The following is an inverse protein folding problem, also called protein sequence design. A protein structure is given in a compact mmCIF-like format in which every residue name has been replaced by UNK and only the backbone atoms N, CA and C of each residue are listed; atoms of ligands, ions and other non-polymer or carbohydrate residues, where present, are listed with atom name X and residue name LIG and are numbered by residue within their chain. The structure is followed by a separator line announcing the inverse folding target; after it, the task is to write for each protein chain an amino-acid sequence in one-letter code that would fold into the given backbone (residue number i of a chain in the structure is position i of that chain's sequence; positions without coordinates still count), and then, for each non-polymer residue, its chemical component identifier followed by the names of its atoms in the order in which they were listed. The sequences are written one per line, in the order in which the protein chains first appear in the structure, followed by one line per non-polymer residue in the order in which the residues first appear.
data_IF_974076205900
#
_entry.id   IF_974076205900
#
_cell.length_a   1.000
_cell.length_b   1.000
_cell.length_c   1.000
_cell.angle_alpha   90.00
_cell.angle_beta   90.00
_cell.angle_gamma   90.00
#
_symmetry.space_group_name_H-M   'P 1'
#
loop_
_entity.id
_entity.type
_entity.pdbx_description
1 polymer ?
#
# COMPACT_ATOMS: atom_id res chain seq x y z
N UNK A 1 0.79 -10.21 -18.27
CA UNK A 1 -0.36 -10.36 -18.81
C UNK A 1 -1.77 -10.18 -18.18
N UNK A 2 -2.02 -9.31 -18.85
CA UNK A 2 -3.44 -8.94 -19.72
C UNK A 2 -4.69 -8.29 -18.81
N UNK A 3 -4.64 -7.63 -19.11
CA UNK A 3 -6.15 -6.86 -18.63
C UNK A 3 -6.67 -8.26 -18.74
N UNK A 4 -7.29 -8.77 -17.95
CA UNK A 4 -8.85 -9.58 -18.51
C UNK A 4 -9.88 -9.00 -19.67
N UNK A 5 -9.82 -9.54 -20.98
CA UNK A 5 -10.34 -9.78 -22.09
C UNK A 5 -11.86 -9.75 -21.43
N UNK A 6 -12.84 -8.52 -21.88
CA UNK A 6 -14.04 -8.69 -22.21
C UNK A 6 -14.78 -8.58 -23.31
N UNK A 7 -14.14 -10.60 -23.11
CA UNK A 7 -14.34 -11.39 -24.23
C UNK A 7 -16.31 -11.74 -24.22
N UNK A 8 -17.24 -10.92 -24.30
CA UNK A 8 -18.36 -11.79 -24.47
C UNK A 8 -19.24 -11.38 -22.95
N UNK A 9 -18.65 -10.58 -22.34
CA UNK A 9 -19.48 -10.59 -21.19
C UNK A 9 -20.60 -9.73 -21.21
N UNK A 10 -21.79 -10.36 -20.74
CA UNK A 10 -22.86 -9.47 -20.68
C UNK A 10 -22.66 -8.66 -19.88
N UNK A 11 -23.03 -7.50 -20.77
CA UNK A 11 -23.65 -5.91 -19.93
C UNK A 11 -24.72 -6.08 -19.16
N UNK A 12 -24.93 -5.90 -17.46
CA UNK A 12 -26.29 -5.77 -17.06
C UNK A 12 -26.44 -4.71 -16.89
N UNK A 13 -27.57 -4.19 -16.59
CA UNK A 13 -28.17 -2.73 -16.07
C UNK A 13 -28.83 -3.29 -14.90
N UNK A 14 -27.87 -2.56 -13.43
CA UNK A 14 -28.35 -2.51 -12.21
C UNK A 14 -28.92 -1.44 -11.45
N UNK A 15 -29.69 -1.78 -10.65
CA UNK A 15 -29.78 -0.26 -9.67
C UNK A 15 -28.51 0.15 -9.12
N UNK A 16 -28.19 1.30 -8.74
CA UNK A 16 -26.89 1.87 -8.00
C UNK A 16 -27.46 1.79 -6.46
N UNK A 17 -28.06 0.80 -6.31
CA UNK A 17 -28.90 0.70 -4.33
C UNK A 17 -28.72 -0.76 -4.20
N UNK A 18 -28.84 -1.06 -5.32
CA UNK A 18 -28.61 -3.09 -5.04
C UNK A 18 -26.48 -2.81 -5.17
N UNK A 19 -25.67 -2.28 -5.13
CA UNK A 19 -24.38 -2.16 -5.21
C UNK A 19 -24.02 -1.35 -4.04
N UNK A 20 -23.64 -2.24 -3.25
CA UNK A 20 -22.76 -2.35 -1.66
C UNK A 20 -20.98 -1.79 -2.64
N UNK A 21 -20.26 -1.34 -1.52
CA UNK A 21 -18.82 -0.60 -1.61
C UNK A 21 -18.40 -0.78 -0.02
N UNK A 22 -18.41 -2.01 0.39
CA UNK A 22 -17.80 -2.24 2.03
C UNK A 22 -16.19 -2.01 2.36
N UNK A 23 -15.35 -1.63 0.80
CA UNK A 23 -14.00 -1.13 1.27
C UNK A 23 -14.05 0.53 1.08
N UNK A 24 -15.16 0.66 0.47
CA UNK A 24 -14.99 2.40 0.37
C UNK A 24 -13.78 2.87 0.08
N UNK A 25 -14.30 4.84 0.26
CA UNK A 25 -12.35 5.20 -1.26
C UNK A 25 -11.52 5.48 -0.10
N UNK A 26 -10.38 5.24 -0.72
CA UNK A 26 -8.81 5.59 -0.74
C UNK A 26 -8.68 6.96 -0.67
N UNK A 27 -9.79 7.99 -2.02
CA UNK A 27 -9.74 9.10 -2.61
C UNK A 27 -9.66 9.91 -1.68
N UNK A 28 -9.86 11.34 -1.72
CA UNK A 28 -9.89 12.87 -1.32
C UNK A 28 -11.54 12.55 -0.71
N UNK A 29 -11.79 13.08 0.58
CA UNK A 29 -13.38 13.08 1.01
C UNK A 29 -14.36 13.98 0.24
N UNK A 30 -13.47 15.01 -0.45
CA UNK A 30 -14.55 16.04 -1.50
C UNK A 30 -14.28 15.78 -2.94
N UNK A 31 -14.08 14.58 -3.28
CA UNK A 31 -13.94 13.75 -4.75
C UNK A 31 -15.07 14.25 -5.52
N UNK A 32 -16.25 13.86 -5.06
CA UNK A 32 -17.61 14.23 -5.39
C UNK A 32 -17.60 15.91 -6.13
N UNK A 33 -17.46 16.93 -5.20
CA UNK A 33 -17.09 17.97 -4.92
C UNK A 33 -16.27 18.86 -6.38
N UNK A 34 -15.65 17.44 -7.04
CA UNK A 34 -14.33 18.52 -7.82
C UNK A 34 -14.88 18.27 -9.08
N UNK A 35 -14.41 19.36 -10.29
CA UNK A 35 -14.95 19.22 -11.28
C UNK A 35 -14.73 18.41 -12.28
N UNK A 36 -13.93 17.66 -12.57
CA UNK A 36 -14.05 16.16 -13.36
C UNK A 36 -14.90 15.03 -12.72
N UNK A 37 -15.50 15.40 -11.46
CA UNK A 37 -16.67 14.17 -11.09
C UNK A 37 -17.79 14.92 -11.93
N UNK A 38 -18.23 16.22 -11.44
CA UNK A 38 -19.10 17.03 -12.21
C UNK A 38 -19.44 16.84 -13.77
N UNK A 39 -18.53 16.86 -14.33
CA UNK A 39 -18.22 16.71 -15.88
C UNK A 39 -18.54 15.28 -16.05
N UNK A 40 -18.00 14.39 -15.37
CA UNK A 40 -18.69 12.89 -15.65
C UNK A 40 -20.17 12.57 -15.60
N UNK A 41 -20.53 13.49 -14.21
CA UNK A 41 -22.06 13.76 -14.14
C UNK A 41 -22.85 13.97 -15.46
N UNK A 42 -22.32 14.95 -16.10
CA UNK A 42 -23.49 15.72 -17.22
C UNK A 42 -22.62 14.92 -18.40
N UNK A 43 -21.80 14.69 -18.43
CA UNK A 43 -21.51 13.58 -19.82
C UNK A 43 -22.37 12.51 -19.42
N UNK A 44 -22.31 11.97 -18.37
CA UNK A 44 -23.71 10.61 -18.49
C UNK A 44 -24.87 10.87 -18.69
N UNK A 45 -25.27 11.90 -18.32
CA UNK A 45 -26.62 12.44 -18.51
C UNK A 45 -26.83 12.73 -19.87
N UNK A 46 -25.79 13.11 -20.27
CA UNK A 46 -25.97 13.95 -21.83
C UNK A 46 -25.91 12.54 -22.47
N UNK A 47 -25.08 11.73 -22.75
CA UNK A 47 -25.05 10.72 -23.77
C UNK A 47 -24.90 9.16 -23.18
N UNK A 48 -25.07 8.92 -21.87
CA UNK A 48 -25.38 7.33 -21.47
C UNK A 48 -24.07 7.19 -20.60
N UNK A 49 -23.35 6.06 -20.39
CA UNK A 49 -22.55 5.56 -19.78
C UNK A 49 -21.64 4.32 -20.79
N UNK A 50 -20.52 4.98 -21.45
CA UNK A 50 -20.10 4.09 -22.30
C UNK A 50 -19.36 2.97 -21.79
N UNK A 51 -18.59 3.03 -20.49
CA UNK A 51 -17.56 2.20 -20.34
C UNK A 51 -18.79 1.22 -18.68
N UNK A 52 -18.83 -0.10 -18.59
CA UNK A 52 -19.72 -0.10 -17.71
C UNK A 52 -18.65 -0.39 -15.75
N UNK A 53 -19.41 -0.69 -15.04
CA UNK A 53 -18.13 -0.86 -14.11
C UNK A 53 -18.68 -2.29 -13.86
N UNK A 54 -17.54 -2.63 -12.87
CA UNK A 54 -17.01 -4.37 -12.61
C UNK A 54 -17.91 -4.15 -11.23
N UNK A 55 -18.35 -5.29 -10.89
CA UNK A 55 -19.17 -5.85 -9.72
C UNK A 55 -18.67 -7.35 -9.66
N UNK A 56 -18.86 -7.97 -8.27
CA UNK A 56 -19.45 -9.30 -8.06
C UNK A 56 -20.81 -9.47 -7.38
N UNK A 57 -21.85 -10.51 -8.03
CA UNK A 57 -23.02 -10.63 -6.94
C UNK A 57 -22.35 -11.29 -5.64
N UNK A 58 -22.94 -10.66 -4.39
CA UNK A 58 -22.52 -11.46 -3.09
C UNK A 58 -23.00 -12.79 -3.29
N UNK A 59 -23.56 -13.54 -3.67
CA UNK A 59 -24.15 -14.91 -3.85
C UNK A 59 -22.99 -15.24 -4.89
N UNK A 60 -22.37 -15.94 -4.53
CA UNK A 60 -21.00 -16.24 -5.80
C UNK A 60 -21.78 -17.39 -6.69
N UNK A 61 -22.27 -17.98 -6.14
CA UNK A 61 -23.83 -18.85 -7.32
C UNK A 61 -24.45 -18.50 -7.74
N UNK A 62 -24.84 -16.94 -7.83
CA UNK A 62 -25.82 -16.32 -9.08
C UNK A 62 -25.35 -16.37 -9.92
N UNK A 63 -26.06 -16.11 -11.47
CA UNK A 63 -25.99 -15.68 -13.09
C UNK A 63 -27.06 -15.15 -12.96
N UNK A 64 -27.03 -14.24 -13.93
CA UNK A 64 -27.84 -13.78 -14.80
C UNK A 64 -28.64 -15.32 -15.36
N UNK A 65 -30.24 -14.90 -15.74
CA UNK A 65 -30.73 -15.98 -16.17
C UNK A 65 -31.63 -14.91 -17.08
N UNK A 66 -31.26 -15.39 -18.79
CA UNK A 66 -32.29 -14.75 -19.69
C UNK A 66 -33.70 -15.23 -19.07
N UNK A 67 -33.87 -16.24 -18.61
CA UNK A 67 -35.44 -16.85 -18.53
C UNK A 67 -36.75 -15.82 -17.37
N UNK A 68 -35.29 -15.38 -16.42
CA UNK A 68 -36.34 -14.62 -15.27
C UNK A 68 -35.41 -13.57 -15.65
N UNK A 69 -35.33 -12.48 -15.94
CA UNK A 69 -34.71 -10.91 -15.97
C UNK A 69 -34.81 -10.34 -15.41
N UNK A 70 -35.74 -10.49 -14.49
CA UNK A 70 -35.49 -9.59 -13.46
C UNK A 70 -35.06 -10.55 -11.73
N UNK A 71 -34.10 -11.93 -11.75
CA UNK A 71 -33.25 -12.35 -11.22
C UNK A 71 -32.21 -10.86 -10.45
N UNK A 72 -32.02 -10.08 -11.66
CA UNK A 72 -30.95 -9.12 -10.91
C UNK A 72 -31.71 -8.59 -9.76
N UNK A 73 -33.01 -7.91 -10.21
CA UNK A 73 -33.65 -7.20 -8.95
C UNK A 73 -33.41 -7.98 -7.51
N UNK A 74 -32.87 -9.15 -7.09
CA UNK A 74 -33.16 -9.88 -5.75
C UNK A 74 -31.46 -10.63 -5.54
N UNK A 75 -30.92 -9.62 -5.96
CA UNK A 75 -29.54 -9.89 -5.38
C UNK A 75 -28.54 -8.65 -5.35
N UNK A 76 -28.22 -8.33 -4.09
CA UNK A 76 -26.78 -7.51 -4.13
C UNK A 76 -26.02 -7.69 -4.77
N UNK A 77 -25.07 -6.58 -5.27
CA UNK A 77 -23.45 -6.83 -5.81
C UNK A 77 -22.55 -5.50 -5.18
N UNK A 78 -21.62 -6.50 -5.18
CA UNK A 78 -20.30 -5.82 -4.25
C UNK A 78 -19.45 -4.55 -5.49
N UNK A 79 -19.17 -3.51 -5.09
CA UNK A 79 -18.37 -2.78 -6.89
C UNK A 79 -17.00 -3.05 -6.14
N UNK A 80 -16.31 -3.54 -7.54
CA UNK A 80 -15.18 -4.02 -8.04
C UNK A 80 -14.33 -2.31 -8.56
N UNK A 81 -15.05 -2.12 -9.51
CA UNK A 81 -14.09 -0.77 -10.40
C UNK A 81 -15.22 -0.03 -10.80
N UNK A 82 -14.85 1.55 -10.88
CA UNK A 82 -16.30 2.41 -11.45
C UNK A 82 -16.69 2.67 -10.15
N UNK A 83 -16.27 3.31 -9.11
CA UNK A 83 -17.31 3.84 -7.91
C UNK A 83 -17.62 5.49 -8.55
N UNK A 84 -16.99 5.97 -9.14
CA UNK A 84 -17.65 7.11 -10.02
C UNK A 84 -18.39 7.40 -10.81
N UNK A 85 -18.80 6.33 -12.04
CA UNK A 85 -19.72 5.91 -12.62
C UNK A 85 -20.50 5.28 -11.34
N UNK A 86 -20.76 4.56 -11.19
CA UNK A 86 -21.82 3.86 -9.77
C UNK A 86 -22.19 5.24 -9.38
N UNK A 87 -21.68 6.02 -9.06
CA UNK A 87 -22.23 7.22 -8.26
C UNK A 87 -22.89 7.96 -8.77
N UNK A 88 -22.63 8.88 -10.13
CA UNK A 88 -22.95 9.78 -11.07
C UNK A 88 -24.08 8.63 -11.43
N UNK A 89 -24.63 7.10 -11.73
CA UNK A 89 -25.93 6.95 -11.79
C UNK A 89 -26.70 7.02 -10.52
N UNK A 90 -26.19 6.56 -9.55
CA UNK A 90 -26.79 7.29 -7.88
C UNK A 90 -27.76 8.48 -8.09
N UNK A 91 -26.80 9.59 -8.15
CA UNK A 91 -27.25 10.56 -8.55
C UNK A 91 -27.99 11.10 -9.43
N UNK A 92 -27.90 10.01 -10.87
CA UNK A 92 -28.96 10.42 -11.98
C UNK A 92 -30.45 9.66 -11.66
N UNK A 93 -30.41 8.72 -10.81
CA UNK A 93 -31.33 7.99 -10.53
C UNK A 93 -31.62 6.75 -11.59
N UNK A 94 -30.36 6.23 -12.14
CA UNK A 94 -30.74 5.78 -13.71
C UNK A 94 -30.12 4.24 -13.06
N UNK A 95 -30.01 3.16 -13.85
CA UNK A 95 -29.36 1.68 -13.50
C UNK A 95 -28.11 2.20 -13.95
N UNK A 96 -27.01 1.46 -13.70
CA UNK A 96 -25.70 1.62 -13.87
C UNK A 96 -25.16 0.12 -15.22
N UNK A 97 -24.38 0.52 -15.82
CA UNK A 97 -24.14 -0.63 -16.88
C UNK A 97 -22.91 -1.17 -16.07
N UNK A 98 -23.24 -2.26 -15.87
CA UNK A 98 -22.81 -3.16 -15.44
C UNK A 98 -21.80 -5.14 -15.74
N UNK A 99 -20.56 -4.86 -15.74
CA UNK A 99 -20.22 -6.74 -16.10
C UNK A 99 -19.66 -7.42 -14.66
N UNK A 100 -19.96 -8.49 -15.08
CA UNK A 100 -19.27 -9.33 -13.29
C UNK A 100 -18.09 -9.76 -14.06
N UNK A 101 -17.27 -9.41 -13.01
CA UNK A 101 -15.96 -10.08 -13.02
C UNK A 101 -15.58 -11.49 -12.64
N UNK A 102 -14.52 -11.97 -13.40
CA UNK A 102 -13.97 -13.00 -12.88
C UNK A 102 -14.57 -13.60 -11.64
N UNK A 103 -14.69 -14.80 -11.26
CA UNK A 103 -15.12 -15.82 -10.25
C UNK A 103 -13.68 -16.21 -9.26
N UNK A 104 -12.96 -16.46 -9.72
CA UNK A 104 -11.63 -16.92 -9.67
C UNK A 104 -11.05 -16.19 -8.72
N UNK A 105 -10.62 -16.90 -7.02
CA UNK A 105 -10.41 -16.52 -6.21
C UNK A 105 -11.68 -15.84 -5.30
N UNK A 106 -12.95 -15.69 -5.45
CA UNK A 106 -13.90 -14.84 -5.07
C UNK A 106 -14.42 -15.07 -3.94
N UNK A 107 -14.22 -17.16 -3.15
CA UNK A 107 -14.32 -17.60 -2.39
C UNK A 107 -13.83 -17.38 -1.19
N UNK A 108 -13.43 -17.52 0.28
CA UNK A 108 -12.63 -17.69 0.72
C UNK A 108 -12.47 -16.99 1.87
N UNK A 109 -11.17 -16.57 2.82
CA UNK A 109 -10.70 -15.34 3.74
C UNK A 109 -9.67 -14.27 2.76
N UNK A 110 -9.62 -14.80 1.38
CA UNK A 110 -8.38 -13.50 0.22
C UNK A 110 -9.84 -12.67 -0.40
N UNK A 111 -11.06 -13.17 -0.63
CA UNK A 111 -12.39 -13.07 -1.58
C UNK A 111 -11.91 -11.03 -1.30
N UNK A 112 -11.97 -10.45 -0.07
CA UNK A 112 -11.55 -8.81 0.29
C UNK A 112 -10.02 -8.26 -0.49
N UNK A 113 -8.78 -9.50 -0.40
CA UNK A 113 -7.68 -9.24 -0.73
C UNK A 113 -7.77 -8.93 -2.41
N UNK A 114 -8.22 -10.09 -3.06
CA UNK A 114 -9.08 -9.84 -4.43
C UNK A 114 -9.25 -8.74 -4.84
N UNK A 115 -10.50 -8.43 -4.10
CA UNK A 115 -11.47 -6.95 -4.77
C UNK A 115 -10.12 -5.67 -4.31
N UNK A 116 -9.58 -5.92 -3.26
CA UNK A 116 -8.71 -4.39 -3.37
C UNK A 116 -7.90 -4.85 -4.13
N UNK A 117 -6.73 -5.75 -4.62
CA UNK A 117 -6.26 -6.09 -5.62
C UNK A 117 -6.63 -5.30 -6.81
N UNK A 118 -7.65 -5.51 -7.16
CA UNK A 118 -8.25 -5.00 -9.01
C UNK A 118 -8.92 -4.25 -8.91
N UNK A 119 -9.10 -3.53 -7.64
CA UNK A 119 -9.35 -1.95 -7.39
C UNK A 119 -7.90 -1.39 -7.52
N UNK A 120 -6.87 -1.51 -6.70
CA UNK A 120 -5.80 -1.28 -7.01
C UNK A 120 -5.22 -0.91 -8.22
N UNK A 121 -5.19 -1.94 -9.14
CA UNK A 121 -4.65 -2.01 -10.36
C UNK A 121 -5.72 -1.12 -11.54
N UNK A 122 -6.69 -1.13 -10.85
CA UNK A 122 -7.50 -0.02 -11.95
C UNK A 122 -7.15 1.60 -11.43
N UNK A 123 -6.67 1.63 -9.98
CA UNK A 123 -6.13 3.04 -10.20
C UNK A 123 -5.25 3.53 -10.39
N UNK A 124 -3.94 2.56 -10.55
CA UNK A 124 -2.61 2.74 -10.45
C UNK A 124 -2.51 3.03 -12.00
N UNK A 125 -3.28 2.20 -12.83
CA UNK A 125 -3.73 3.05 -14.34
C UNK A 125 -3.64 4.48 -14.83
N UNK A 126 -4.47 5.25 -13.86
CA UNK A 126 -4.43 6.53 -13.88
C UNK A 126 -3.74 7.50 -13.33
N UNK A 127 -3.37 8.62 -14.35
CA UNK A 127 -2.60 9.47 -14.20
C UNK A 127 -2.56 10.40 -12.87
N UNK A 128 -3.78 10.61 -12.19
CA UNK A 128 -4.15 11.48 -11.43
C UNK A 128 -4.05 10.88 -9.72
N UNK A 129 -3.83 9.77 -9.73
CA UNK A 129 -3.36 8.94 -8.56
C UNK A 129 -2.65 9.43 -7.52
N UNK A 130 -2.79 10.29 -6.50
CA UNK A 130 -1.55 10.64 -5.50
C UNK A 130 -1.12 10.05 -4.79
N UNK A 131 0.33 10.08 -4.19
CA UNK A 131 1.45 9.28 -3.50
C UNK A 131 0.42 8.93 -1.88
N UNK A 132 -0.42 9.35 -2.00
CA UNK A 132 -0.74 9.24 -0.91
C UNK A 132 -1.65 8.06 -0.17
N UNK A 133 -2.93 8.75 -1.89
CA UNK A 133 -3.83 7.55 -1.89
C UNK A 133 -3.13 6.31 -2.59
N UNK A 134 -1.84 6.32 -3.36
CA UNK A 134 -1.65 4.98 -3.80
C UNK A 134 -1.00 4.44 -2.52
N UNK A 135 -0.74 5.14 -1.26
CA UNK A 135 0.42 4.38 0.00
C UNK A 135 -1.21 3.67 0.63
N UNK A 136 -1.99 4.56 0.64
CA UNK A 136 -3.23 4.31 1.90
C UNK A 136 -3.50 2.92 1.17
N UNK A 137 -4.28 2.93 0.44
CA UNK A 137 -4.62 1.71 -0.86
C UNK A 137 -3.69 0.24 -0.53
N UNK A 138 -2.19 0.63 -0.83
CA UNK A 138 -1.20 -0.69 -0.44
C UNK A 138 -1.55 -0.98 0.98
N UNK A 139 -1.66 0.32 2.11
CA UNK A 139 -1.17 -0.23 3.48
C UNK A 139 -2.48 -1.04 3.72
N UNK A 140 -3.87 -0.69 3.34
CA UNK A 140 -4.82 -0.93 3.74
C UNK A 140 -4.71 -2.71 2.61
N UNK A 141 -4.82 -3.32 1.95
CA UNK A 141 -4.42 -4.76 1.44
C UNK A 141 -3.73 -5.16 2.21
N UNK A 142 -2.79 -4.62 2.53
CA UNK A 142 -1.61 -5.27 4.02
C UNK A 142 -2.54 -5.84 5.09
N UNK A 143 -3.05 -5.19 6.15
CA UNK A 143 -3.67 -4.95 6.69
C UNK A 143 -4.97 -5.94 6.51
N UNK A 144 -6.28 -5.74 5.51
CA UNK A 144 -6.95 -6.54 5.66
C UNK A 144 -6.16 -8.33 4.74
N UNK A 145 -5.47 -8.35 4.09
CA UNK A 145 -4.58 -9.91 4.16
C UNK A 145 -4.28 -10.34 5.31
N UNK A 146 -3.51 -9.59 6.06
CA UNK A 146 -2.89 -9.88 7.63
C UNK A 146 -4.25 -10.09 8.59
N UNK A 147 -4.99 -9.55 8.51
CA UNK A 147 -6.26 -10.04 9.70
C UNK A 147 -6.52 -11.46 9.05
N UNK A 148 -6.57 -11.60 7.44
CA UNK A 148 -7.61 -12.86 7.17
C UNK A 148 -6.52 -14.39 7.28
N UNK A 149 -5.22 -13.74 7.30
CA UNK A 149 -4.12 -15.10 7.15
C UNK A 149 -4.07 -15.44 8.44
N UNK A 150 -3.98 -16.69 8.49
CA UNK A 150 -3.39 -17.09 10.00
C UNK A 150 -2.02 -17.38 9.85
N UNK A 151 -0.97 -17.82 9.24
CA UNK A 151 -0.05 -17.43 9.18
C UNK A 151 0.84 -15.22 9.38
N UNK A 152 1.63 -15.35 9.29
CA UNK A 152 2.51 -13.96 9.63
C UNK A 152 2.54 -13.30 8.38
N UNK A 153 1.81 -12.53 7.91
CA UNK A 153 2.43 -11.82 6.02
C UNK A 153 3.16 -11.14 6.81
N UNK A 154 4.35 -11.71 5.79
CA UNK A 154 5.52 -10.69 5.97
C UNK A 154 5.41 -9.39 4.58
N UNK A 155 6.15 -8.29 5.22
CA UNK A 155 6.17 -7.55 4.13
C UNK A 155 6.68 -7.90 3.00
N UNK A 156 8.37 -8.80 2.80
CA UNK A 156 8.39 -9.05 1.77
C UNK A 156 7.37 -10.11 0.94
N UNK A 157 7.26 -11.24 1.13
CA UNK A 157 6.13 -11.82 0.60
C UNK A 157 4.58 -11.05 0.30
N UNK A 158 4.06 -9.80 0.61
CA UNK A 158 3.11 -9.53 0.26
C UNK A 158 3.39 -8.38 -0.68
N UNK A 159 4.83 -7.83 -0.77
CA UNK A 159 5.30 -6.98 -1.70
C UNK A 159 5.53 -7.88 -3.34
N UNK A 160 6.04 -9.14 -2.97
CA UNK A 160 6.15 -9.70 -4.29
C UNK A 160 4.90 -10.46 -4.89
N UNK A 161 3.45 -10.67 -4.02
CA UNK A 161 2.67 -11.00 -4.33
C UNK A 161 1.57 -9.66 -5.46
N UNK A 162 1.76 -7.99 -4.91
CA UNK A 162 1.60 -7.24 -5.60
C UNK A 162 2.17 -6.50 -6.60
N UNK A 163 3.66 -6.87 -7.05
CA UNK A 163 4.58 -6.36 -7.70
C UNK A 163 5.45 -5.13 -7.38
N UNK A 164 5.32 -5.05 -6.16
CA UNK A 164 6.49 -3.74 -5.68
C UNK A 164 7.46 -3.84 -4.98
N UNK A 165 8.38 -3.08 -4.49
CA UNK A 165 9.48 -3.49 -3.31
C UNK A 165 8.75 -3.07 -1.87
N UNK A 166 9.40 -4.15 -1.14
CA UNK A 166 9.11 -4.51 0.14
C UNK A 166 9.16 -2.79 1.04
N UNK A 167 10.19 -2.12 0.24
CA UNK A 167 10.29 -0.92 0.89
C UNK A 167 9.36 -0.33 0.93
N UNK A 168 8.76 -0.04 -0.09
CA UNK A 168 7.25 0.65 -0.48
C UNK A 168 6.10 -0.23 0.40
N UNK A 169 5.77 -1.23 0.71
CA UNK A 169 4.99 -1.65 1.93
C UNK A 169 5.07 -1.56 2.84
N UNK A 170 6.46 -1.05 3.50
CA UNK A 170 6.79 -1.10 4.62
C UNK A 170 6.31 0.47 5.21
N UNK A 171 6.20 1.28 4.11
CA UNK A 171 6.45 2.69 4.08
C UNK A 171 4.52 2.91 4.51
N UNK A 172 4.08 2.38 3.18
CA UNK A 172 2.42 2.35 3.17
C UNK A 172 1.40 2.01 4.20
N UNK A 173 1.99 1.18 4.61
CA UNK A 173 1.66 0.82 5.71
C UNK A 173 1.86 1.46 7.14
N UNK A 174 2.87 1.96 6.97
CA UNK A 174 2.86 2.97 8.39
C UNK A 174 1.96 4.59 7.77
N UNK A 175 2.02 4.99 6.76
CA UNK A 175 1.19 5.89 6.46
C UNK A 175 -0.72 5.79 6.63
N UNK A 176 -0.75 4.52 6.58
CA UNK A 176 -2.38 4.09 6.36
C UNK A 176 -2.71 3.98 7.82
N UNK A 177 -1.59 3.72 8.64
CA UNK A 177 -1.87 3.63 10.29
C UNK A 177 -1.99 4.96 10.97
N UNK A 178 -1.39 6.03 10.29
CA UNK A 178 -0.99 7.47 10.93
C UNK A 178 -2.25 7.87 9.82
N UNK A 179 -2.77 7.54 8.95
CA UNK A 179 -3.57 8.26 8.10
C UNK A 179 -4.74 9.92 8.68
N UNK A 180 -4.88 9.41 9.54
CA UNK A 180 -5.58 10.15 10.04
C UNK A 180 -5.38 11.54 11.10
N UNK A 181 -4.22 11.11 11.95
CA UNK A 181 -3.03 11.94 12.11
C UNK A 181 -2.23 12.66 10.82
N UNK A 182 -2.25 12.31 10.07
CA UNK A 182 -1.31 13.26 8.53
C UNK A 182 -2.31 14.22 7.90
N UNK A 183 -3.74 13.31 7.74
CA UNK A 183 -4.70 14.62 7.34
C UNK A 183 -5.17 15.96 7.93
N UNK A 184 -5.21 15.37 9.48
CA UNK A 184 -4.98 16.35 10.57
C UNK A 184 -4.62 17.30 10.57
N UNK A 185 -2.78 17.34 10.62
CA UNK A 185 -1.96 17.89 10.56
C UNK A 185 -1.50 18.41 8.98
N UNK A 186 -1.52 18.16 8.27
CA UNK A 186 -1.27 18.54 7.06
C UNK A 186 -2.35 18.79 5.47
N UNK A 187 -2.86 19.68 5.31
CA UNK A 187 -4.15 20.39 4.87
C UNK A 187 -3.44 19.93 2.84
N UNK A 188 -2.06 19.79 3.14
CA UNK A 188 -2.19 19.62 1.46
C UNK A 188 -1.18 18.11 1.53
N UNK A 189 -2.04 16.99 1.82
CA UNK A 189 -1.27 16.01 1.44
C UNK A 189 -1.43 14.98 0.50
N UNK A 190 -2.19 15.33 -0.21
CA UNK A 190 -2.51 14.75 -1.37
C UNK A 190 -1.18 15.36 -2.65
N UNK A 191 -0.59 16.31 -2.77
CA UNK A 191 0.52 17.12 -3.01
C UNK A 191 1.89 16.68 -2.93
N UNK A 192 1.66 15.73 -1.88
CA UNK A 192 3.40 15.29 -1.43
C UNK A 192 3.94 13.94 -2.14
N UNK A 193 5.07 14.08 -2.29
CA UNK A 193 5.58 13.01 -3.54
C UNK A 193 5.74 11.81 -2.33
N UNK A 194 6.02 10.41 -2.57
CA UNK A 194 6.64 9.43 -2.28
C UNK A 194 7.78 9.50 -1.40
N UNK A 195 8.52 10.28 -1.47
CA UNK A 195 9.67 10.55 -0.57
C UNK A 195 9.06 11.80 0.66
N UNK A 196 8.46 12.73 0.33
CA UNK A 196 7.86 13.33 1.81
C UNK A 196 7.04 12.91 2.80
N UNK A 197 6.96 11.49 2.37
CA UNK A 197 5.89 10.49 3.63
C UNK A 197 7.14 9.96 5.00
N UNK A 198 8.49 10.15 4.24
CA UNK A 198 9.26 9.74 5.37
C UNK A 198 9.74 11.06 6.08
N UNK A 199 9.36 12.17 5.74
CA UNK A 199 9.34 13.32 6.77
C UNK A 199 8.37 13.29 7.72
N UNK A 200 7.38 12.83 7.23
CA UNK A 200 5.90 13.09 8.08
C UNK A 200 5.76 12.09 8.35
N UNK A 201 5.90 11.05 8.11
CA UNK A 201 6.35 10.12 9.76
C UNK A 201 7.07 10.40 10.73
N UNK A 202 8.43 10.85 10.32
CA UNK A 202 9.25 11.43 11.49
C UNK A 202 8.88 12.28 12.06
N UNK A 203 7.95 13.41 11.51
CA UNK A 203 7.08 14.60 12.04
C UNK A 203 5.97 13.75 13.38
N UNK A 204 5.60 13.27 12.73
CA UNK A 204 4.28 12.70 13.77
C UNK A 204 5.05 12.00 15.05
N UNK A 205 6.19 11.58 14.67
CA UNK A 205 7.24 10.55 15.96
C UNK A 205 7.53 11.33 16.59
N UNK A 206 7.63 12.52 16.61
CA UNK A 206 8.37 13.88 17.32
C UNK A 206 7.28 14.49 18.06
N UNK A 207 5.91 14.41 17.48
CA UNK A 207 5.10 15.32 18.22
C UNK A 207 4.07 14.72 19.04
N UNK A 208 4.07 12.84 19.05
CA UNK A 208 3.12 12.26 19.70
C UNK A 208 4.17 12.30 21.19
N UNK A 209 3.26 12.54 21.82
CA UNK A 209 3.65 12.48 23.91
C UNK A 209 3.64 10.94 23.50
N UNK A 210 3.39 10.07 22.95
CA UNK A 210 3.23 8.57 23.50
C UNK A 210 4.74 7.73 23.95
N UNK A 211 4.63 7.69 25.28
CA UNK A 211 5.71 6.95 26.26
C UNK A 211 6.21 5.20 25.26
N UNK A 212 6.27 5.58 24.22
CA UNK A 212 7.01 4.45 23.37
C UNK A 212 8.28 4.87 24.02
N UNK A 213 9.41 4.03 25.53
CA UNK A 213 10.88 4.57 25.47
C UNK A 213 11.22 3.89 24.45
N UNK A 214 11.81 5.17 23.91
CA UNK A 214 13.05 4.94 22.66
C UNK A 214 14.32 3.90 23.07
N UNK A 215 14.14 2.65 23.09
CA UNK A 215 15.17 1.69 23.05
C UNK A 215 16.46 2.77 22.11
N UNK A 216 16.79 3.40 23.38
CA UNK A 216 18.41 4.30 22.98
C UNK A 216 19.13 3.16 21.97
N UNK A 217 18.88 4.06 20.59
CA UNK A 217 19.52 3.33 19.48
C UNK A 217 21.18 3.27 19.75
N UNK A 218 21.74 1.91 20.36
CA UNK A 218 22.92 2.15 21.09
C UNK A 218 24.29 3.13 20.15
N UNK A 219 24.42 4.12 21.51
CA UNK A 219 25.64 4.94 20.71
C UNK A 219 26.45 4.59 20.01
N UNK A 220 26.56 5.05 18.79
CA UNK A 220 27.49 4.74 17.77
C UNK A 220 28.88 5.83 18.01
N UNK A 221 29.77 4.81 18.83
CA UNK A 221 31.16 5.64 19.00
C UNK A 221 32.04 5.34 17.84
N UNK A 222 33.01 6.51 17.34
CA UNK A 222 33.06 6.46 15.99
C UNK A 222 34.78 7.57 16.30
N UNK A 223 35.50 6.44 15.96
CA UNK A 223 37.16 6.84 16.03
C UNK A 223 37.77 6.75 14.72
N UNK A 224 38.25 8.29 14.68
CA UNK A 224 39.10 8.08 13.28
C UNK A 224 40.51 8.10 13.84
N UNK A 225 41.44 6.96 13.00
CA UNK A 225 42.97 7.72 13.19
C UNK A 225 43.58 7.89 11.80
N UNK A 226 44.59 8.56 11.49
CA UNK A 226 44.97 8.54 10.54
C UNK A 226 46.35 7.88 10.77
N UNK A 227 46.74 6.82 9.39
CA UNK A 227 47.47 6.11 9.19
C UNK A 227 48.50 6.11 7.89
N UNK A 228 49.53 6.86 7.78
CA UNK A 228 49.78 7.48 6.71
C UNK A 228 48.98 8.50 6.04
N UNK A 229 48.87 8.80 4.63
CA UNK A 229 47.74 9.47 3.54
C UNK A 229 46.48 8.88 3.87
N UNK A 230 46.30 7.61 4.63
CA UNK A 230 44.70 7.23 4.81
C UNK A 230 44.35 7.44 6.01
N UNK A 231 42.82 7.20 6.46
CA UNK A 231 42.60 6.73 7.60
C UNK A 231 41.71 5.27 7.82
N UNK A 232 42.05 5.38 9.22
CA UNK A 232 41.65 4.32 9.71
C UNK A 232 40.16 4.55 10.89
N UNK A 233 39.00 4.17 10.35
CA UNK A 233 37.93 4.20 11.22
C UNK A 233 36.89 3.17 11.76
N UNK A 234 37.54 2.90 13.57
CA UNK A 234 37.11 1.78 14.53
C UNK A 234 35.39 2.29 14.60
N UNK A 235 34.54 1.76 14.70
CA UNK A 235 33.27 2.10 15.10
C UNK A 235 32.54 0.97 16.26
N UNK A 236 31.89 1.36 17.18
CA UNK A 236 31.32 0.36 17.99
C UNK A 236 29.77 0.60 17.95
N UNK A 237 28.84 -0.53 17.87
CA UNK A 237 27.50 -0.03 17.74
C UNK A 237 26.92 -1.33 18.51
N UNK A 238 25.97 -1.38 19.59
CA UNK A 238 25.29 -2.52 20.01
C UNK A 238 25.75 -4.03 20.20
N UNK A 239 27.33 -3.54 20.61
CA UNK A 239 27.95 -4.31 20.93
C UNK A 239 28.85 -5.67 19.68
N UNK A 240 28.62 -4.63 18.39
CA UNK A 240 29.24 -4.59 17.01
C UNK A 240 30.82 -3.74 17.36
N UNK A 241 31.97 -4.37 17.31
CA UNK A 241 32.73 -3.60 16.66
C UNK A 241 32.88 -3.32 15.13
N UNK A 242 33.57 -2.67 14.46
CA UNK A 242 33.61 -2.49 12.97
C UNK A 242 35.36 -1.59 12.81
N UNK A 243 35.85 -2.39 12.41
CA UNK A 243 37.20 -1.41 11.67
C UNK A 243 37.44 -1.39 10.28
N UNK A 244 37.25 -0.05 10.01
CA UNK A 244 37.72 0.29 8.26
C UNK A 244 38.66 0.60 8.13
N UNK A 245 39.29 0.86 6.92
CA UNK A 245 40.52 0.99 6.20
C UNK A 245 40.58 0.80 4.86
N UNK A 246 40.83 1.73 3.86
CA UNK A 246 40.87 1.60 2.49
C UNK A 246 42.24 1.83 2.25
N UNK A 247 42.34 0.99 0.81
CA UNK A 247 43.56 0.92 0.27
C UNK A 247 44.95 0.55 1.48
N UNK A 248 44.54 -0.34 2.29
CA UNK A 248 45.85 -1.13 2.58
C UNK A 248 45.80 -2.61 1.79
N UNK A 249 47.36 -2.72 1.67
CA UNK A 249 47.35 -4.22 0.66
C UNK A 249 47.74 -4.83 2.36
N UNK A 250 47.20 -6.02 3.21
CA UNK A 250 47.08 -7.09 3.98
C UNK A 250 46.97 -8.38 3.30
N UNK A 251 48.24 -8.83 3.73
CA UNK A 251 48.29 -10.28 3.62
C UNK A 251 47.64 -11.39 4.81
N UNK A 252 47.57 -12.35 4.79
CA UNK A 252 46.92 -13.04 5.64
C UNK A 252 47.17 -13.12 7.67
N UNK A 253 48.42 -13.06 7.16
CA UNK A 253 49.42 -13.28 8.34
C UNK A 253 49.39 -11.92 9.43
N UNK A 254 49.31 -10.69 8.48
CA UNK A 254 49.43 -8.91 9.22
C UNK A 254 47.68 -9.21 9.74
N UNK A 255 46.79 -9.87 8.97
CA UNK A 255 45.40 -9.47 8.82
C UNK A 255 44.92 -10.78 10.51
N UNK A 256 45.75 -11.60 10.31
CA UNK A 256 45.70 -12.72 12.09
C UNK A 256 45.99 -11.65 13.12
N UNK A 257 47.53 -11.51 13.02
CA UNK A 257 47.86 -10.51 13.85
C UNK A 257 47.10 -9.43 14.65
N UNK A 258 46.19 -8.45 13.66
CA UNK A 258 45.48 -7.44 13.94
C UNK A 258 44.36 -8.13 14.56
N UNK A 259 44.07 -9.77 14.48
CA UNK A 259 42.73 -9.99 15.39
C UNK A 259 43.15 -10.40 16.53
N UNK A 260 44.53 -10.97 16.63
CA UNK A 260 44.98 -11.07 17.90
C UNK A 260 45.00 -9.79 18.97
N UNK A 261 45.69 -8.88 18.47
CA UNK A 261 45.61 -7.48 18.97
C UNK A 261 44.51 -6.89 19.69
N UNK A 262 43.63 -6.44 18.70
CA UNK A 262 42.11 -6.67 18.56
C UNK A 262 41.46 -7.46 20.18
N UNK A 263 41.62 -8.70 20.06
CA UNK A 263 41.12 -9.80 21.19
C UNK A 263 41.83 -9.41 22.50
N UNK A 264 43.42 -8.97 22.49
CA UNK A 264 43.95 -9.29 23.49
C UNK A 264 43.65 -7.43 24.18
N UNK A 265 43.33 -6.49 23.35
CA UNK A 265 42.91 -5.38 23.68
C UNK A 265 41.74 -5.26 24.57
N UNK A 266 40.81 -6.00 23.99
CA UNK A 266 39.40 -6.52 24.31
C UNK A 266 38.81 -6.76 25.51
N UNK A 267 40.02 -7.92 26.22
CA UNK A 267 40.23 -9.13 26.82
C UNK A 267 40.79 -8.58 28.10
N UNK A 268 41.96 -6.95 28.12
CA UNK A 268 42.50 -6.23 29.22
C UNK A 268 41.17 -5.13 29.67
N UNK A 269 40.28 -5.11 29.11
CA UNK A 269 39.81 -3.77 29.33
C UNK A 269 38.31 -4.59 30.56
N UNK A 270 38.36 -5.60 31.08
CA UNK A 270 37.79 -6.08 32.07
C UNK A 270 38.39 -6.20 33.12
N UNK A 271 40.10 -5.47 33.47
CA UNK A 271 39.98 -5.20 34.85
C UNK A 271 40.78 -3.61 35.09
N UNK A 272 39.17 -2.83 35.05
CA UNK A 272 39.36 -1.53 36.15
C UNK A 272 38.10 -1.35 36.41
#
# INVERSE_FOLDING_TARGET
MGAGSLNGDQVLEIDPEMISDPVGTDRRSDWMQQEGFQELVESIKASGQDLPILVWPEDPNWRPDELDPKNIERIQFVLLAGRRRCEAARILGRPVRAVIASQEGRSGPEATFQMLVLRFRENEKRDDLSAFERQLSIGQMYEELSASSETKLTAKAFADRIGVHESVVSRSRAVYKAKDEILNAFKNVYDFSFNDFQKVLAQLAESSPSQTKKRASPQKLKVVRRVGNRNLSVEAQGGKLSIKASGLKIDKSRLEGLGDLVAEYLNNDGAK
#
